data_IF_426501539714
#
_entry.id   IF_426501539714
#
_cell.length_a   1.000
_cell.length_b   1.000
_cell.length_c   1.000
_cell.angle_alpha   90.00
_cell.angle_beta   90.00
_cell.angle_gamma   90.00
#
_symmetry.space_group_name_H-M   'P 1'
#
loop_
_entity.id
_entity.type
_entity.pdbx_description
1 polymer ?
#
# COMPACT_ATOMS: atom_id res chain seq x y z
N UNK A 1 -9.43 -0.08 7.62
CA UNK A 1 -9.36 -0.39 5.79
C UNK A 1 -8.75 -1.00 4.95
N UNK A 2 -7.46 -1.14 5.49
CA UNK A 2 -6.56 -2.32 4.52
C UNK A 2 -7.14 -3.45 4.93
N UNK A 3 -7.77 -4.27 6.13
CA UNK A 3 -8.10 -5.64 6.58
C UNK A 3 -8.68 -5.56 5.59
N UNK A 4 -10.57 -4.99 5.19
CA UNK A 4 -11.40 -5.00 4.52
C UNK A 4 -10.86 -4.97 2.91
N UNK A 5 -9.85 -4.38 2.60
CA UNK A 5 -9.28 -4.18 1.76
C UNK A 5 -8.77 -5.42 1.30
N UNK A 6 -7.90 -6.04 2.10
CA UNK A 6 -7.50 -7.22 1.76
C UNK A 6 -8.20 -8.06 1.70
N UNK A 7 -9.43 -8.62 2.71
CA UNK A 7 -10.30 -9.44 3.02
C UNK A 7 -11.22 -9.86 1.69
N UNK A 8 -11.35 -8.47 1.35
CA UNK A 8 -12.53 -8.27 -0.12
C UNK A 8 -11.47 -8.72 -1.30
N UNK A 9 -10.46 -8.43 -1.41
CA UNK A 9 -8.88 -8.87 -2.37
C UNK A 9 -8.93 -10.27 -2.34
N UNK A 10 -9.05 -11.12 -1.34
CA UNK A 10 -8.76 -12.50 -0.91
C UNK A 10 -10.10 -12.90 -1.54
N UNK A 11 -11.25 -12.29 -1.15
CA UNK A 11 -13.18 -13.32 -1.63
C UNK A 11 -12.81 -13.14 -3.37
N UNK A 12 -12.46 -12.33 -3.55
CA UNK A 12 -12.45 -12.08 -5.16
C UNK A 12 -11.69 -13.02 -5.96
N UNK A 13 -10.39 -13.16 -5.58
CA UNK A 13 -9.48 -14.53 -6.23
C UNK A 13 -9.77 -16.19 -5.51
N UNK A 14 -10.53 -15.85 -4.42
CA UNK A 14 -10.99 -17.32 -4.06
C UNK A 14 -11.85 -17.56 -4.28
N UNK A 15 -12.93 -16.97 -4.77
CA UNK A 15 -14.32 -17.31 -5.72
C UNK A 15 -13.76 -17.66 -7.31
N UNK A 16 -13.21 -17.42 -7.77
CA UNK A 16 -12.67 -18.26 -8.73
C UNK A 16 -13.07 -19.98 -9.06
N UNK A 17 -13.72 -20.69 -10.00
CA UNK A 17 -13.59 -21.78 -9.76
C UNK A 17 -12.20 -22.34 -10.04
N UNK A 18 -11.54 -22.09 -10.58
CA UNK A 18 -10.10 -23.11 -10.77
C UNK A 18 -9.40 -22.67 -9.22
N UNK A 19 -9.96 -22.16 -8.13
CA UNK A 19 -9.00 -21.44 -7.31
C UNK A 19 -8.51 -22.96 -6.32
N UNK A 20 -9.43 -24.04 -6.31
CA UNK A 20 -8.75 -25.24 -5.93
C UNK A 20 -7.76 -25.90 -6.31
N UNK A 21 -7.76 -25.73 -8.08
CA UNK A 21 -6.38 -26.23 -8.63
C UNK A 21 -5.21 -25.04 -8.48
N UNK A 22 -5.22 -24.12 -8.02
CA UNK A 22 -4.27 -23.52 -7.58
C UNK A 22 -4.13 -21.99 -8.64
N UNK A 23 -5.05 -21.83 -9.53
CA UNK A 23 -4.82 -20.93 -10.16
C UNK A 23 -6.06 -19.89 -10.14
N UNK A 24 -5.69 -18.68 -10.66
CA UNK A 24 -7.11 -17.93 -10.93
C UNK A 24 -7.15 -17.09 -12.33
N UNK A 25 -8.52 -17.06 -12.71
CA UNK A 25 -8.46 -16.73 -14.24
C UNK A 25 -8.46 -15.46 -14.24
N UNK A 26 -8.55 -14.92 -15.69
CA UNK A 26 -9.17 -13.67 -16.23
C UNK A 26 -9.62 -12.75 -15.39
N UNK A 27 -11.36 -13.32 -15.40
CA UNK A 27 -12.16 -12.05 -15.37
C UNK A 27 -11.92 -11.75 -13.91
N UNK A 28 -11.39 -12.88 -12.53
CA UNK A 28 -11.18 -12.80 -11.05
C UNK A 28 -10.08 -11.68 -10.79
N UNK A 29 -8.94 -11.91 -11.93
CA UNK A 29 -7.79 -11.41 -11.87
C UNK A 29 -8.22 -9.92 -12.10
N UNK A 30 -9.02 -9.51 -13.25
CA UNK A 30 -9.31 -8.21 -13.66
C UNK A 30 -10.04 -7.77 -12.64
N UNK A 31 -10.75 -8.41 -11.89
CA UNK A 31 -12.09 -7.92 -10.74
C UNK A 31 -11.00 -6.98 -9.61
N UNK A 32 -9.81 -8.11 -9.04
CA UNK A 32 -8.89 -7.85 -8.49
C UNK A 32 -8.20 -6.62 -9.07
N UNK A 33 -7.66 -6.77 -9.78
CA UNK A 33 -7.15 -5.62 -10.38
C UNK A 33 -7.73 -4.27 -10.17
N UNK A 34 -8.96 -4.36 -10.82
CA UNK A 34 -9.88 -3.35 -10.79
C UNK A 34 -9.51 -2.17 -9.47
N UNK A 35 -9.58 -3.54 -8.28
CA UNK A 35 -9.78 -3.03 -6.57
C UNK A 35 -7.94 -2.97 -6.32
N UNK A 36 -7.51 -3.66 -6.53
CA UNK A 36 -6.04 -3.26 -5.80
C UNK A 36 -4.98 -2.56 -6.53
N UNK A 37 -5.34 -2.40 -7.67
CA UNK A 37 -4.15 -1.62 -8.73
C UNK A 37 -5.01 0.09 -8.95
N UNK A 38 -6.29 -0.33 -8.59
CA UNK A 38 -6.95 1.09 -9.15
C UNK A 38 -7.53 1.95 -8.05
N UNK A 39 -8.97 1.46 -7.22
CA UNK A 39 -9.50 2.20 -6.33
C UNK A 39 -8.68 1.71 -5.02
N UNK A 40 -8.15 1.06 -4.40
CA UNK A 40 -7.11 1.15 -2.82
C UNK A 40 -5.68 1.79 -2.96
N UNK A 41 -5.23 2.02 -4.03
CA UNK A 41 -3.80 2.85 -3.63
C UNK A 41 -4.60 4.16 -4.02
N UNK A 42 -5.63 4.28 -4.87
CA UNK A 42 -5.76 5.51 -5.37
C UNK A 42 -6.25 6.43 -4.17
N UNK A 43 -5.73 7.78 -4.65
CA UNK A 43 -6.55 9.09 -3.60
C UNK A 43 -8.00 9.39 -5.15
N UNK A 44 -8.98 10.27 -4.66
CA UNK A 44 -10.18 10.77 -5.48
C UNK A 44 -9.34 11.61 -6.30
N UNK A 45 -8.54 12.31 -6.08
CA UNK A 45 -7.63 13.83 -6.94
C UNK A 45 -6.52 12.58 -7.67
N UNK A 46 -5.92 11.44 -7.39
CA UNK A 46 -5.32 10.65 -8.40
C UNK A 46 -6.73 10.02 -9.46
N UNK A 47 -7.31 9.06 -8.98
CA UNK A 47 -8.39 9.03 -9.97
C UNK A 47 -9.14 10.06 -10.95
N UNK A 48 -9.06 11.01 -10.48
CA UNK A 48 -9.88 12.48 -11.17
C UNK A 48 -9.21 12.87 -12.60
N UNK A 49 -7.69 13.27 -11.97
CA UNK A 49 -6.87 13.46 -13.08
C UNK A 49 -6.02 12.36 -14.00
N UNK A 50 -6.06 10.93 -13.61
CA UNK A 50 -5.76 9.40 -14.54
C UNK A 50 -7.22 9.75 -15.40
N UNK A 51 -8.32 10.12 -15.20
CA UNK A 51 -9.98 9.41 -15.91
C UNK A 51 -9.41 11.03 -16.98
N UNK A 52 -8.91 11.86 -17.13
CA UNK A 52 -8.50 12.82 -17.48
C UNK A 52 -8.00 12.43 -19.34
N UNK A 53 -7.00 11.55 -19.09
CA UNK A 53 -6.60 10.84 -19.87
C UNK A 53 -6.89 9.45 -20.38
N UNK A 54 -7.95 9.60 -20.26
CA UNK A 54 -8.70 8.32 -20.83
C UNK A 54 -10.47 9.20 -21.50
N UNK A 55 -10.97 7.81 -22.35
CA UNK A 55 -12.35 8.10 -22.98
C UNK A 55 -13.45 8.53 -22.13
N UNK A 56 -13.42 7.53 -20.92
CA UNK A 56 -14.57 7.18 -20.22
C UNK A 56 -13.69 6.63 -18.76
N UNK A 57 -14.30 6.41 -17.88
CA UNK A 57 -14.22 5.72 -16.65
C UNK A 57 -14.07 3.92 -16.89
N UNK A 58 -14.58 3.67 -17.52
CA UNK A 58 -14.49 2.13 -18.69
C UNK A 58 -13.45 2.06 -18.88
N UNK A 59 -12.98 2.90 -19.84
CA UNK A 59 -11.77 2.78 -20.13
C UNK A 59 -10.17 2.91 -19.48
N UNK A 60 -10.34 3.77 -18.17
CA UNK A 60 -9.80 4.20 -17.19
C UNK A 60 -9.54 2.44 -15.84
N UNK A 61 -10.73 1.96 -15.73
CA UNK A 61 -10.63 0.45 -15.05
C UNK A 61 -10.43 -1.10 -15.94
N UNK A 62 -10.42 -0.41 -17.47
CA UNK A 62 -9.74 -1.58 -17.79
C UNK A 62 -8.34 -1.67 -18.12
N UNK A 63 -7.21 -0.16 -18.10
CA UNK A 63 -6.18 0.13 -17.86
C UNK A 63 -5.59 -0.45 -16.07
N UNK A 64 -6.44 -0.39 -15.56
CA UNK A 64 -6.34 -0.75 -14.31
C UNK A 64 -5.88 -2.69 -14.27
N UNK A 65 -6.96 -2.97 -14.60
CA UNK A 65 -6.86 -4.46 -15.27
C UNK A 65 -5.81 -4.65 -16.22
N UNK A 66 -5.38 -4.28 -16.91
CA UNK A 66 -4.42 -4.74 -18.03
C UNK A 66 -3.12 -4.45 -16.91
N UNK A 67 -2.64 -3.40 -16.28
CA UNK A 67 -1.88 -3.74 -15.47
C UNK A 67 -2.03 -4.90 -14.22
N UNK A 68 -2.52 -5.08 -14.05
CA UNK A 68 -2.76 -6.58 -12.82
C UNK A 68 -2.19 -7.70 -13.92
N UNK A 69 -2.77 -7.84 -15.30
CA UNK A 69 -2.40 -8.71 -15.77
C UNK A 69 -0.80 -8.79 -16.36
N UNK A 70 -0.59 -7.79 -16.32
CA UNK A 70 0.77 -7.41 -17.26
C UNK A 70 1.80 -7.73 -15.34
N UNK A 71 1.37 -8.03 -14.46
CA UNK A 71 2.25 -8.23 -13.54
C UNK A 71 1.59 -9.32 -12.32
N UNK A 72 0.95 -10.49 -13.25
CA UNK A 72 0.44 -11.42 -12.13
C UNK A 72 1.75 -12.25 -11.66
N UNK A 73 1.00 -12.54 -10.74
CA UNK A 73 1.41 -13.52 -9.63
C UNK A 73 0.79 -14.65 -8.88
N UNK A 74 1.65 -15.87 -8.34
CA UNK A 74 1.03 -16.37 -7.97
C UNK A 74 -0.34 -16.03 -6.84
N UNK A 75 -1.64 -16.64 -7.09
CA UNK A 75 -2.55 -15.88 -6.23
C UNK A 75 -2.77 -16.36 -4.78
N UNK A 76 -1.62 -17.30 -4.72
CA UNK A 76 -1.41 -17.61 -3.10
C UNK A 76 -0.46 -17.42 -2.49
N UNK A 77 0.30 -16.61 -3.02
CA UNK A 77 1.41 -15.93 -2.45
C UNK A 77 0.82 -14.15 -2.14
N UNK A 78 -0.80 -13.84 -2.81
CA UNK A 78 -1.30 -12.64 -2.25
C UNK A 78 -2.20 -12.67 -1.20
N UNK A 79 -2.34 -13.90 -1.21
CA UNK A 79 -3.60 -14.66 -0.41
C UNK A 79 -2.43 -14.71 1.38
N UNK A 80 -1.20 -15.33 1.29
CA UNK A 80 -0.71 -15.50 2.33
C UNK A 80 0.09 -14.09 2.83
N UNK A 81 0.32 -12.98 1.78
CA UNK A 81 0.81 -11.70 2.19
C UNK A 81 -0.21 -10.93 2.91
N UNK A 82 -1.73 -11.38 2.48
CA UNK A 82 -2.40 -10.46 3.23
C UNK A 82 -2.74 -11.16 4.18
N UNK A 83 -2.68 -12.29 4.99
CA UNK A 83 -3.07 -12.63 5.87
C UNK A 83 -1.82 -12.38 7.29
N UNK A 84 -0.91 -12.14 6.42
CA UNK A 84 0.41 -12.08 7.35
C UNK A 84 0.34 -10.89 7.32
N UNK A 85 0.05 -9.84 6.74
CA UNK A 85 0.13 -8.31 7.33
C UNK A 85 -1.39 -7.97 8.24
N UNK A 86 -2.40 -8.87 7.92
CA UNK A 86 -3.80 -8.61 8.78
C UNK A 86 -3.60 -9.32 9.98
N UNK A 87 -2.73 -10.12 10.49
CA UNK A 87 -2.35 -10.42 11.35
C UNK A 87 -0.75 -10.13 12.13
N UNK A 88 -0.19 -9.29 11.26
CA UNK A 88 0.79 -8.89 12.13
C UNK A 88 0.66 -7.73 13.17
N UNK A 89 1.62 -8.41 14.19
CA UNK A 89 1.48 -7.31 15.55
C UNK A 89 3.02 -7.15 16.22
N UNK A 90 3.62 -6.09 16.36
CA UNK A 90 4.87 -6.10 16.68
C UNK A 90 5.03 -6.73 18.31
N UNK A 91 3.70 -6.64 18.91
CA UNK A 91 3.75 -6.99 20.51
C UNK A 91 3.82 -8.39 20.74
N UNK A 92 3.47 -9.02 19.88
CA UNK A 92 3.11 -10.87 19.75
C UNK A 92 4.81 -11.66 19.24
N UNK A 93 5.90 -10.73 18.70
CA UNK A 93 7.37 -11.22 18.39
C UNK A 93 8.03 -11.13 20.11
N UNK A 94 7.46 -10.09 20.75
CA UNK A 94 8.08 -9.25 21.60
C UNK A 94 7.89 -9.81 23.19
N UNK A 95 7.52 -10.91 23.10
CA UNK A 95 7.24 -11.53 24.77
C UNK A 95 6.06 -10.91 25.54
N UNK A 96 5.03 -10.64 25.22
CA UNK A 96 4.36 -9.34 25.92
C UNK A 96 4.46 -8.29 26.18
N UNK A 97 5.22 -7.40 25.10
CA UNK A 97 5.23 -6.31 25.16
C UNK A 97 4.04 -6.08 24.28
N UNK A 98 3.82 -4.23 24.54
CA UNK A 98 2.50 -3.71 23.26
C UNK A 98 3.18 -2.90 22.47
N UNK A 99 2.56 -2.83 21.12
CA UNK A 99 3.10 -1.99 20.14
C UNK A 99 3.86 -0.64 20.58
N UNK A 100 3.33 -0.18 21.58
CA UNK A 100 4.08 0.65 21.78
C UNK A 100 5.11 0.69 22.65
N UNK A 101 5.08 -0.11 23.31
CA UNK A 101 6.43 -0.88 24.64
C UNK A 101 7.98 -1.41 23.29
N UNK A 102 7.34 -1.79 22.25
CA UNK A 102 8.40 -2.14 21.19
C UNK A 102 8.77 -0.45 20.79
N UNK A 103 8.28 -0.01 20.26
CA UNK A 103 8.54 0.94 19.02
C UNK A 103 9.02 1.87 20.04
N UNK A 104 9.01 2.10 21.41
CA UNK A 104 9.74 2.78 22.36
C UNK A 104 10.74 2.43 22.86
N UNK A 105 11.17 0.91 22.84
CA UNK A 105 12.15 0.48 22.76
C UNK A 105 13.70 0.04 21.62
N UNK A 106 13.16 0.85 20.30
CA UNK A 106 13.72 1.09 19.40
C UNK A 106 14.98 2.33 19.56
N UNK A 107 16.16 2.10 19.45
CA UNK A 107 17.04 3.01 19.82
C UNK A 107 17.73 4.00 18.77
N UNK A 108 17.91 2.67 17.36
CA UNK A 108 17.52 3.59 16.19
C UNK A 108 17.40 4.72 15.83
N UNK A 109 17.73 5.59 14.42
CA UNK A 109 17.13 6.73 14.03
C UNK A 109 16.02 5.89 13.23
N UNK A 110 14.88 6.34 13.23
CA UNK A 110 13.77 6.04 12.11
C UNK A 110 13.21 7.11 11.50
N UNK A 111 13.15 6.97 10.10
CA UNK A 111 12.35 7.97 9.56
C UNK A 111 11.42 7.44 8.73
N UNK A 112 9.80 7.83 9.10
CA UNK A 112 8.68 7.62 8.29
C UNK A 112 8.38 8.67 7.54
N UNK A 113 8.22 8.07 6.25
CA UNK A 113 7.62 9.13 5.26
C UNK A 113 6.39 8.59 4.51
N UNK A 114 5.03 9.61 5.16
CA UNK A 114 3.64 9.40 4.89
C UNK A 114 3.31 10.60 3.52
N UNK A 115 2.00 9.59 2.77
CA UNK A 115 1.44 10.44 1.69
C UNK A 115 -0.12 11.28 2.43
N UNK A 116 -0.65 12.22 1.84
CA UNK A 116 -1.48 12.50 2.32
C UNK A 116 -2.88 11.47 1.43
N UNK A 117 -4.32 11.49 2.32
CA UNK A 117 -4.71 10.30 1.80
C UNK A 117 -4.59 9.09 1.07
N UNK A 118 -3.13 8.79 1.66
CA UNK A 118 -2.98 7.08 1.68
C UNK A 118 -4.21 6.23 2.39
N UNK A 119 -5.03 6.19 1.83
CA UNK A 119 -5.98 5.01 2.59
C UNK A 119 -5.65 3.55 2.87
N UNK A 120 -4.71 3.07 2.00
CA UNK A 120 -4.06 1.85 2.69
C UNK A 120 -3.08 2.05 3.63
N UNK A 121 -2.51 3.16 3.63
CA UNK A 121 -1.41 2.85 4.79
C UNK A 121 -1.86 4.69 5.80
N UNK A 122 -2.81 5.17 6.61
CA UNK A 122 -3.30 5.97 7.36
C UNK A 122 -1.93 7.07 7.66
N UNK A 123 -1.82 8.06 7.14
CA UNK A 123 -0.78 9.16 7.54
C UNK A 123 -0.99 9.31 9.09
N UNK A 124 -2.11 9.40 9.79
CA UNK A 124 -2.51 9.83 11.18
C UNK A 124 -1.39 8.70 11.98
N UNK A 125 -1.64 7.18 11.43
CA UNK A 125 -0.77 6.27 12.08
C UNK A 125 0.68 5.96 11.51
N UNK A 126 0.83 6.64 11.07
CA UNK A 126 2.34 6.85 10.17
C UNK A 126 2.47 8.37 11.32
N UNK A 127 2.05 9.01 11.76
CA UNK A 127 2.69 10.28 12.29
C UNK A 127 2.56 9.79 14.08
N UNK A 128 1.56 8.83 14.25
CA UNK A 128 1.90 8.14 16.03
C UNK A 128 2.84 7.27 15.77
N UNK A 129 3.01 6.47 15.03
CA UNK A 129 4.11 5.74 14.69
C UNK A 129 5.51 6.21 15.44
N UNK A 130 5.73 7.96 14.13
CA UNK A 130 6.99 8.16 14.39
C UNK A 130 6.95 8.62 16.23
N UNK A 131 5.72 9.55 16.42
CA UNK A 131 6.04 10.01 17.92
C UNK A 131 6.15 9.19 19.33
N UNK A 132 5.97 7.60 18.98
CA UNK A 132 6.34 6.40 19.81
C UNK A 132 7.34 6.41 19.76
N UNK A 133 8.13 6.66 18.80
CA UNK A 133 9.82 5.96 18.64
C UNK A 133 10.43 6.99 19.43
N UNK A 134 11.71 6.63 19.99
CA UNK A 134 12.43 7.66 20.59
C UNK A 134 13.57 8.31 20.07
N UNK A 135 13.94 7.79 18.65
CA UNK A 135 14.70 8.51 17.49
C UNK A 135 13.69 8.71 15.91
N UNK A 136 12.61 8.88 16.50
CA UNK A 136 11.51 8.60 15.13
C UNK A 136 11.13 10.04 14.45
N UNK A 137 11.49 10.19 13.20
CA UNK A 137 10.88 11.31 12.06
C UNK A 137 9.91 11.48 11.46
N UNK A 138 9.66 11.98 11.58
CA UNK A 138 7.88 11.99 10.30
C UNK A 138 7.85 13.08 9.42
N UNK A 139 8.01 12.92 7.89
CA UNK A 139 7.92 13.80 6.94
C UNK A 139 6.89 13.43 6.32
N UNK A 140 6.39 14.49 5.25
CA UNK A 140 4.99 13.79 4.76
C UNK A 140 5.47 14.43 3.16
N UNK A 141 5.31 13.62 2.17
CA UNK A 141 5.40 14.12 0.60
C UNK A 141 4.48 14.46 0.11
N UNK A 142 4.43 15.59 -1.00
CA UNK A 142 3.16 16.59 -0.73
C UNK A 142 2.68 16.04 -2.50
N UNK A 143 2.24 14.63 -2.29
CA UNK A 143 1.95 14.06 -3.57
C UNK A 143 -0.07 13.62 -3.25
N UNK A 144 -0.50 13.81 -4.50
CA UNK A 144 -1.58 13.31 -4.99
C UNK A 144 -2.00 11.90 -4.86
N UNK A 145 -0.85 11.10 -4.90
CA UNK A 145 -0.85 9.66 -5.49
C UNK A 145 -1.46 8.81 -4.39
N UNK A 146 -1.65 9.28 -2.75
CA UNK A 146 -1.88 8.79 -2.05
C UNK A 146 -0.85 7.17 -1.96
N UNK A 147 -0.99 5.88 -1.89
CA UNK A 147 -0.09 5.18 -1.25
C UNK A 147 1.03 5.26 -2.54
N UNK A 148 0.62 5.19 -3.61
CA UNK A 148 1.33 5.50 -5.04
C UNK A 148 2.56 6.35 -4.99
N UNK A 149 2.46 7.48 -4.23
CA UNK A 149 3.29 8.16 -3.30
C UNK A 149 5.28 7.66 -3.45
N UNK A 150 4.86 6.73 -2.64
CA UNK A 150 6.85 5.66 -2.64
C UNK A 150 7.42 5.61 -3.87
N UNK A 151 6.38 5.45 -4.98
CA UNK A 151 6.44 4.46 -6.20
C UNK A 151 8.10 5.39 -7.07
N UNK A 152 7.84 6.58 -6.62
CA UNK A 152 8.65 7.59 -7.41
C UNK A 152 8.12 7.66 -8.80
N UNK A 153 6.80 7.38 -8.92
CA UNK A 153 6.36 7.84 -10.40
C UNK A 153 6.38 9.32 -10.62
N UNK A 154 6.08 10.45 -10.32
CA UNK A 154 6.43 11.77 -10.16
C UNK A 154 7.23 12.04 -10.35
N UNK A 155 8.49 12.79 -10.90
CA UNK A 155 9.78 13.14 -10.61
C UNK A 155 9.81 14.05 -9.35
N UNK A 156 8.60 15.15 -9.39
CA UNK A 156 9.20 15.60 -7.87
C UNK A 156 8.49 14.79 -6.21
N UNK A 157 8.30 13.56 -6.67
CA UNK A 157 7.67 12.69 -5.30
C UNK A 157 9.39 12.07 -5.78
N UNK A 158 9.54 11.74 -6.65
CA UNK A 158 11.52 11.32 -6.64
C UNK A 158 12.21 12.07 -5.98
N UNK A 159 12.11 13.14 -6.51
CA UNK A 159 13.15 14.16 -5.69
C UNK A 159 13.21 14.26 -4.26
N UNK A 160 11.56 14.34 -4.03
CA UNK A 160 11.97 14.57 -2.80
C UNK A 160 12.36 13.25 -1.39
N UNK A 161 11.97 12.20 -2.12
CA UNK A 161 12.38 10.89 -1.65
C UNK A 161 13.96 10.86 -1.54
N UNK A 162 14.77 11.31 -2.97
CA UNK A 162 15.82 10.91 -2.45
C UNK A 162 16.84 12.07 -1.75
N UNK A 163 16.25 12.73 -1.62
CA UNK A 163 16.46 14.57 -0.99
C UNK A 163 17.07 13.96 0.24
N UNK A 164 15.67 13.48 0.98
CA UNK A 164 14.98 13.64 2.23
C UNK A 164 15.52 12.06 3.00
N UNK A 165 16.11 11.15 2.09
CA UNK A 165 16.40 9.60 2.15
C UNK A 165 17.86 9.86 2.40
N UNK A 166 18.22 10.53 1.51
CA UNK A 166 19.42 10.77 1.52
C UNK A 166 20.49 11.41 3.06
N UNK A 167 19.65 13.06 3.41
CA UNK A 167 19.99 13.66 4.28
C UNK A 167 19.57 12.82 5.44
N UNK A 168 19.08 11.64 5.32
CA UNK A 168 18.60 11.00 6.83
C UNK A 168 20.12 10.01 7.06
N UNK A 169 20.11 9.65 6.18
CA UNK A 169 21.30 8.53 5.94
C UNK A 169 22.70 8.90 6.51
N UNK A 170 22.97 10.56 5.72
CA UNK A 170 24.15 11.10 6.36
C UNK A 170 24.36 11.19 7.70
N UNK A 171 22.94 11.58 8.67
CA UNK A 171 22.93 12.07 9.73
C UNK A 171 22.43 10.99 10.69
#
# INVERSE_FOLDING_TARGET
WSQLANALSREILMQDPNWKRGFVGDDCWKLWGGLMMGLIPGTPKYITNSALEFEDIEELLKNFQQQAQNRRMDPRDWIWQTFAYDAHDLGDGAKGLTTEQVLHSIQIPVLIIGAPDDLYNPTEEARNSAMLLSKGRYLEIQSFLGHAAASGRRAEDAQFLNREISNFLVH
#
